data_IF_402821405000
#
_entry.id   IF_402821405000
#
_cell.length_a   1.000
_cell.length_b   1.000
_cell.length_c   1.000
_cell.angle_alpha   90.00
_cell.angle_beta   90.00
_cell.angle_gamma   90.00
#
_symmetry.space_group_name_H-M   'P 1'
#
loop_
_entity.id
_entity.type
_entity.pdbx_description
1 polymer ?
#
# COMPACT_ATOMS: atom_id res chain seq x y z
N UNK A 1 -29.37 0.70 -25.67
CA UNK A 1 -28.74 1.72 -25.66
C UNK A 1 -27.79 1.83 -27.01
N UNK A 2 -28.45 3.16 -28.01
CA UNK A 2 -26.91 3.33 -28.86
C UNK A 2 -25.29 3.68 -27.86
N UNK A 3 -24.44 2.69 -28.27
CA UNK A 3 -23.23 2.79 -27.71
C UNK A 3 -22.64 3.89 -27.98
N UNK A 4 -21.81 4.42 -26.91
CA UNK A 4 -20.84 5.41 -27.49
C UNK A 4 -20.21 5.55 -28.68
N UNK A 5 -20.25 6.72 -29.48
CA UNK A 5 -19.16 6.40 -30.29
C UNK A 5 -17.77 6.73 -30.01
N UNK A 6 -17.19 6.03 -30.15
CA UNK A 6 -15.68 6.27 -29.37
C UNK A 6 -14.65 6.60 -30.52
N UNK A 7 -13.96 7.86 -30.31
CA UNK A 7 -13.11 8.52 -31.16
C UNK A 7 -11.80 8.67 -30.45
N UNK A 8 -10.69 8.48 -31.00
CA UNK A 8 -9.60 9.12 -30.32
C UNK A 8 -9.27 10.63 -29.86
N UNK A 9 -8.53 10.64 -28.85
CA UNK A 9 -8.49 12.57 -28.76
C UNK A 9 -7.27 13.09 -29.73
N UNK A 10 -7.06 14.29 -29.37
CA UNK A 10 -6.00 14.75 -30.18
C UNK A 10 -4.33 14.25 -30.12
N UNK A 11 -4.22 13.71 -29.24
CA UNK A 11 -2.85 12.94 -28.83
C UNK A 11 -2.83 11.72 -29.26
N UNK A 12 -3.62 10.95 -30.16
CA UNK A 12 -4.24 9.78 -31.40
C UNK A 12 -4.87 8.94 -30.00
N UNK A 13 -5.20 9.08 -28.84
CA UNK A 13 -5.53 7.82 -27.82
C UNK A 13 -6.92 7.74 -27.45
N UNK A 14 -7.39 6.55 -27.19
CA UNK A 14 -8.37 6.14 -27.50
C UNK A 14 -8.31 4.77 -25.88
N UNK A 15 -8.42 5.57 -24.44
CA UNK A 15 -9.28 4.54 -23.65
C UNK A 15 -10.52 3.76 -23.48
N UNK A 16 -10.52 2.23 -23.80
CA UNK A 16 -11.60 1.54 -23.35
C UNK A 16 -12.08 1.91 -22.11
N UNK A 17 -13.49 0.95 -21.45
CA UNK A 17 -13.82 0.62 -20.32
C UNK A 17 -13.38 -0.32 -19.92
N UNK A 18 -12.28 -1.28 -20.60
CA UNK A 18 -11.78 -2.11 -20.51
C UNK A 18 -10.62 -2.11 -19.48
N UNK A 19 -10.10 -0.91 -20.07
CA UNK A 19 -8.72 -0.22 -19.38
C UNK A 19 -7.94 -0.36 -21.09
N UNK A 20 -7.73 -0.58 -22.02
CA UNK A 20 -6.67 -1.17 -23.03
C UNK A 20 -6.97 0.44 -23.46
N UNK A 21 -5.57 1.39 -23.79
CA UNK A 21 -4.83 2.02 -24.38
C UNK A 21 -4.28 2.16 -26.00
N UNK A 22 -5.35 2.51 -26.90
CA UNK A 22 -5.35 2.23 -28.31
C UNK A 22 -4.67 3.46 -29.00
N UNK A 23 -3.52 3.37 -29.62
CA UNK A 23 -3.35 4.56 -30.77
C UNK A 23 -3.42 4.47 -31.65
N UNK A 24 -3.81 5.88 -32.30
CA UNK A 24 -4.35 5.16 -33.96
C UNK A 24 -3.30 5.13 -35.00
N UNK A 25 -2.15 4.56 -34.62
CA UNK A 25 -0.89 4.00 -35.22
C UNK A 25 -1.03 2.18 -35.14
N UNK A 26 -2.46 1.58 -34.83
CA UNK A 26 -2.54 0.15 -34.52
C UNK A 26 -1.53 -0.36 -33.25
N UNK A 27 -1.21 0.35 -32.29
CA UNK A 27 -0.73 0.05 -31.05
C UNK A 27 -1.34 -0.41 -30.08
N UNK A 28 -1.41 -1.07 -29.23
CA UNK A 28 -2.54 -1.28 -28.02
C UNK A 28 -1.43 -1.38 -27.14
N UNK A 29 -2.26 -1.10 -25.72
CA UNK A 29 -1.53 -1.05 -24.20
C UNK A 29 -2.15 -1.68 -23.62
N UNK A 30 -2.32 -2.58 -22.31
CA UNK A 30 -3.33 -3.07 -21.35
C UNK A 30 -2.51 -3.78 -20.41
N UNK A 31 -3.18 -3.67 -18.94
CA UNK A 31 -3.08 -4.47 -17.96
C UNK A 31 -4.63 -5.61 -17.85
N UNK A 32 -3.77 -7.45 -18.71
CA UNK A 32 -5.23 -7.95 -18.58
C UNK A 32 -6.08 -8.28 -17.50
N UNK A 33 -6.51 -7.75 -17.31
CA UNK A 33 -7.46 -7.84 -15.59
C UNK A 33 -8.49 -8.69 -15.59
N UNK A 34 -8.95 -9.20 -14.68
CA UNK A 34 -10.55 -10.07 -15.13
C UNK A 34 -11.62 -8.86 -14.71
N UNK A 35 -12.82 -9.15 -15.88
CA UNK A 35 -13.72 -7.35 -15.97
C UNK A 35 -15.11 -8.19 -15.52
N UNK A 36 -14.87 -9.53 -14.78
CA UNK A 36 -16.17 -10.12 -14.39
C UNK A 36 -15.30 -10.98 -13.31
N UNK A 37 -16.20 -10.40 -11.67
CA UNK A 37 -14.90 -11.42 -10.84
C UNK A 37 -16.19 -12.18 -10.50
N UNK A 38 -16.13 -13.61 -11.20
CA UNK A 38 -17.11 -15.10 -11.07
C UNK A 38 -15.95 -15.70 -10.11
N UNK A 39 -16.17 -15.52 -8.27
CA UNK A 39 -15.29 -15.85 -7.44
C UNK A 39 -14.91 -17.16 -7.45
N UNK A 40 -16.16 -17.85 -7.79
CA UNK A 40 -15.80 -19.58 -7.96
C UNK A 40 -15.96 -20.22 -9.90
N UNK A 41 -14.59 -19.99 -9.86
CA UNK A 41 -14.30 -20.41 -11.28
C UNK A 41 -13.80 -21.88 -11.23
N UNK A 42 -14.24 -23.34 -11.29
CA UNK A 42 -13.43 -24.78 -11.32
C UNK A 42 -12.53 -24.87 -12.51
N UNK A 43 -11.49 -24.01 -11.50
CA UNK A 43 -10.21 -24.40 -12.32
C UNK A 43 -9.95 -26.32 -11.93
N UNK A 44 -9.80 -26.44 -13.17
CA UNK A 44 -9.15 -27.98 -13.45
C UNK A 44 -8.15 -28.12 -12.61
N UNK A 45 -8.15 -29.25 -11.82
CA UNK A 45 -6.89 -29.81 -10.97
C UNK A 45 -5.63 -30.05 -11.44
N UNK A 46 -4.49 -30.10 -10.99
CA UNK A 46 -2.81 -30.05 -11.14
C UNK A 46 -2.57 -31.53 -11.74
N UNK A 47 -2.10 -31.68 -12.91
CA UNK A 47 -1.33 -33.06 -13.28
C UNK A 47 0.13 -32.83 -13.03
N UNK A 48 0.31 -33.98 -12.38
CA UNK A 48 1.85 -34.24 -12.30
C UNK A 48 2.68 -34.86 -13.35
N UNK A 49 3.84 -33.92 -13.36
CA UNK A 49 5.13 -34.33 -14.72
C UNK A 49 6.35 -34.06 -13.93
N UNK A 50 7.61 -34.41 -13.45
CA UNK A 50 8.87 -34.03 -13.49
C UNK A 50 9.56 -33.37 -14.61
N UNK A 51 10.57 -32.53 -14.21
CA UNK A 51 11.06 -31.46 -13.17
C UNK A 51 12.17 -30.87 -13.68
N UNK A 52 11.84 -29.34 -14.17
CA UNK A 52 12.62 -28.54 -13.58
C UNK A 52 12.95 -28.61 -11.85
N UNK A 53 13.78 -28.37 -11.14
CA UNK A 53 13.78 -28.75 -9.83
C UNK A 53 13.41 -27.06 -9.51
N UNK A 54 12.15 -27.10 -9.08
CA UNK A 54 11.73 -25.67 -8.06
C UNK A 54 12.83 -25.70 -7.55
N UNK A 55 13.89 -23.92 -7.26
CA UNK A 55 14.46 -24.24 -6.01
C UNK A 55 13.67 -23.22 -5.01
N UNK A 56 13.63 -24.06 -3.74
CA UNK A 56 13.37 -23.37 -2.64
C UNK A 56 14.35 -23.70 -1.76
N UNK A 57 14.83 -22.03 -1.49
CA UNK A 57 15.94 -22.17 -0.28
C UNK A 57 15.98 -20.41 0.73
N UNK A 58 16.71 -20.13 1.26
CA UNK A 58 16.51 -19.30 2.58
C UNK A 58 16.44 -17.71 1.72
N UNK A 59 16.61 -18.17 0.59
CA UNK A 59 16.82 -15.94 -0.57
C UNK A 59 15.21 -16.37 -1.28
N UNK A 60 14.60 -17.07 -1.67
CA UNK A 60 13.81 -17.77 -3.03
C UNK A 60 13.03 -18.92 -2.64
N UNK A 61 11.69 -18.64 -3.75
CA UNK A 61 11.05 -19.76 -3.92
C UNK A 61 10.82 -19.86 -4.92
N UNK A 62 10.52 -21.25 -5.81
CA UNK A 62 10.12 -21.17 -7.64
C UNK A 62 8.69 -21.44 -7.22
N UNK A 63 8.34 -20.88 -8.58
CA UNK A 63 6.66 -21.54 -9.13
C UNK A 63 6.71 -21.94 -10.51
N UNK A 64 6.20 -22.41 -11.44
CA UNK A 64 5.57 -22.57 -11.92
C UNK A 64 3.76 -21.91 -12.58
N UNK A 65 3.89 -20.69 -13.11
CA UNK A 65 3.07 -19.69 -14.09
C UNK A 65 2.47 -20.22 -15.50
N UNK A 66 1.67 -20.43 -16.22
CA UNK A 66 1.27 -19.68 -17.32
C UNK A 66 0.94 -18.24 -16.75
N UNK A 67 1.35 -18.01 -18.22
CA UNK A 67 1.60 -15.74 -18.35
C UNK A 67 0.49 -15.65 -19.20
N UNK A 68 0.50 -16.35 -20.32
CA UNK A 68 -0.23 -15.94 -21.35
C UNK A 68 -0.74 -16.91 -22.61
N UNK A 69 -2.18 -17.29 -22.49
CA UNK A 69 -2.21 -18.23 -23.59
C UNK A 69 -3.04 -18.25 -24.87
N UNK A 70 -2.77 -18.83 -25.96
CA UNK A 70 -3.33 -18.71 -26.84
C UNK A 70 -4.88 -18.79 -27.17
N UNK A 71 -5.46 -17.65 -26.42
CA UNK A 71 -7.27 -18.06 -26.37
C UNK A 71 -7.45 -16.63 -26.77
N UNK A 72 -8.67 -16.02 -26.85
CA UNK A 72 -9.96 -15.30 -26.94
C UNK A 72 -9.67 -14.40 -25.28
N UNK A 73 -9.15 -13.19 -25.06
CA UNK A 73 -9.10 -12.51 -24.10
C UNK A 73 -10.60 -11.97 -23.73
N UNK A 74 -11.87 -12.39 -23.20
CA UNK A 74 -13.09 -12.01 -23.26
C UNK A 74 -13.04 -10.62 -22.44
N UNK A 75 -14.19 -9.94 -22.50
CA UNK A 75 -14.25 -8.69 -22.31
C UNK A 75 -13.10 -7.64 -22.40
N UNK A 76 -11.84 -8.12 -22.85
CA UNK A 76 -10.89 -7.36 -23.33
C UNK A 76 -11.00 -7.62 -25.04
N UNK A 77 -11.54 -8.64 -25.72
CA UNK A 77 -11.94 -8.77 -27.00
C UNK A 77 -10.40 -8.67 -27.62
N UNK A 78 -9.62 -9.21 -27.14
CA UNK A 78 -7.98 -9.27 -27.47
C UNK A 78 -8.05 -11.07 -28.16
N UNK A 79 -7.65 -11.72 -29.43
CA UNK A 79 -7.49 -12.95 -30.09
C UNK A 79 -6.06 -13.40 -30.09
N UNK A 80 -5.53 -13.72 -29.05
CA UNK A 80 -4.27 -14.27 -29.54
C UNK A 80 -4.20 -15.82 -29.26
N UNK A 81 -5.53 -16.28 -30.59
CA UNK A 81 -5.74 -17.48 -30.66
C UNK A 81 -4.26 -17.98 -31.70
N UNK A 82 -3.98 -16.97 -32.85
CA UNK A 82 -2.99 -17.43 -33.48
C UNK A 82 -1.45 -17.86 -32.56
N UNK A 83 -1.20 -18.85 -31.91
CA UNK A 83 -0.04 -19.35 -31.73
C UNK A 83 1.67 -19.01 -31.87
N UNK A 84 1.70 -18.45 -32.86
CA UNK A 84 3.28 -18.18 -33.79
C UNK A 84 3.07 -16.48 -32.85
N UNK A 85 2.23 -15.61 -32.63
CA UNK A 85 2.88 -14.25 -32.22
C UNK A 85 2.72 -14.72 -30.44
N UNK A 86 2.61 -15.97 -30.24
CA UNK A 86 3.39 -15.79 -29.00
C UNK A 86 4.60 -16.67 -28.80
N UNK A 87 5.05 -17.79 -29.65
CA UNK A 87 5.95 -18.43 -29.87
C UNK A 87 7.43 -17.40 -30.34
N UNK A 88 6.63 -16.37 -30.94
CA UNK A 88 8.32 -15.56 -31.62
C UNK A 88 8.38 -14.63 -30.29
N UNK A 89 7.26 -14.01 -29.34
CA UNK A 89 7.21 -13.16 -28.55
C UNK A 89 7.64 -13.95 -26.86
N UNK A 90 8.59 -15.19 -26.57
CA UNK A 90 8.71 -15.69 -25.61
C UNK A 90 10.17 -15.11 -24.71
N UNK A 91 10.73 -14.24 -25.35
CA UNK A 91 12.01 -13.57 -24.83
C UNK A 91 11.37 -12.42 -23.73
N UNK A 92 10.09 -11.86 -23.93
CA UNK A 92 9.82 -10.66 -23.92
C UNK A 92 9.02 -11.22 -22.57
N UNK A 93 8.88 -12.23 -21.88
CA UNK A 93 8.46 -12.29 -20.91
C UNK A 93 9.44 -12.81 -19.73
N UNK A 94 10.66 -12.31 -19.66
CA UNK A 94 11.73 -12.38 -18.84
C UNK A 94 10.99 -10.71 -18.25
N UNK A 95 10.32 -10.67 -17.36
CA UNK A 95 9.87 -9.72 -16.17
C UNK A 95 10.04 -9.53 -14.99
N UNK A 96 9.26 -8.68 -14.50
CA UNK A 96 9.28 -8.04 -12.95
C UNK A 96 8.14 -8.58 -12.66
N UNK A 97 7.67 -9.59 -11.20
CA UNK A 97 6.40 -10.05 -10.75
C UNK A 97 6.55 -9.05 -9.33
N UNK A 98 4.85 -8.73 -9.63
CA UNK A 98 4.54 -7.66 -8.70
C UNK A 98 3.00 -8.73 -8.42
N UNK A 99 2.72 -8.14 -6.39
CA UNK A 99 1.42 -8.53 -6.40
C UNK A 99 -0.09 -8.35 -6.25
N UNK A 100 0.57 -7.17 -7.66
CA UNK A 100 -0.59 -6.39 -8.48
C UNK A 100 -0.32 -5.75 -9.18
N UNK A 101 -1.12 -5.18 -10.36
CA UNK A 101 -0.67 -4.21 -11.42
C UNK A 101 -0.19 -2.94 -11.13
N UNK A 102 0.26 -3.01 -9.34
CA UNK A 102 0.67 -1.74 -9.21
C UNK A 102 2.23 -1.29 -9.64
N UNK A 103 2.95 -1.01 -10.46
CA UNK A 103 4.34 -0.97 -10.63
C UNK A 103 5.33 -0.24 -10.33
N UNK A 104 5.09 0.36 -8.94
CA UNK A 104 5.97 0.88 -7.79
C UNK A 104 7.39 -0.67 -7.53
N UNK A 105 8.07 0.19 -7.27
CA UNK A 105 9.47 -0.18 -6.95
C UNK A 105 9.46 -1.28 -5.54
N UNK A 106 8.74 -1.26 -4.73
CA UNK A 106 8.53 -1.88 -3.59
C UNK A 106 7.72 -3.05 -3.78
N UNK A 107 6.36 -2.92 -5.10
CA UNK A 107 5.46 -3.93 -5.10
C UNK A 107 6.42 -5.13 -5.84
N UNK A 108 7.18 -4.65 -6.69
CA UNK A 108 8.61 -5.96 -7.23
C UNK A 108 9.16 -6.48 -6.24
N UNK A 109 8.56 -7.93 -6.29
CA UNK A 109 8.46 -9.20 -5.32
C UNK A 109 9.83 -10.15 -5.85
N UNK A 110 9.64 -10.50 -7.13
CA UNK A 110 10.30 -11.55 -8.08
C UNK A 110 10.92 -10.71 -9.58
N UNK A 111 11.51 -11.82 -9.99
CA UNK A 111 11.69 -12.01 -11.77
C UNK A 111 10.93 -13.48 -12.02
N UNK A 112 10.32 -12.99 -13.43
CA UNK A 112 10.24 -14.38 -13.91
C UNK A 112 11.61 -15.14 -14.70
N UNK A 113 11.75 -16.32 -15.07
CA UNK A 113 12.89 -16.99 -15.65
C UNK A 113 12.38 -17.87 -16.77
N UNK A 114 13.28 -18.24 -17.18
CA UNK A 114 13.03 -19.40 -18.40
C UNK A 114 11.46 -19.70 -19.05
N UNK A 115 11.25 -18.32 -19.86
CA UNK A 115 9.62 -18.30 -20.19
C UNK A 115 9.85 -19.37 -21.40
N UNK A 116 9.14 -20.03 -21.70
CA UNK A 116 9.10 -21.16 -22.48
C UNK A 116 7.82 -21.52 -23.45
N UNK A 117 7.44 -21.53 -24.88
CA UNK A 117 6.13 -21.56 -25.21
C UNK A 117 5.86 -23.26 -25.25
N UNK A 118 4.66 -23.84 -24.37
CA UNK A 118 3.72 -24.98 -24.73
C UNK A 118 2.80 -25.16 -24.73
N UNK A 119 2.40 -26.55 -25.16
CA UNK A 119 0.77 -26.63 -25.16
C UNK A 119 0.43 -27.62 -24.10
N UNK A 120 0.24 -27.11 -23.02
CA UNK A 120 -0.32 -27.67 -21.34
C UNK A 120 -1.75 -27.93 -22.08
N UNK A 121 -2.26 -28.72 -21.47
CA UNK A 121 -3.84 -28.92 -21.53
C UNK A 121 -4.71 -28.55 -23.17
N UNK A 122 -3.88 -28.86 -23.82
CA UNK A 122 -4.69 -28.84 -25.28
C UNK A 122 -4.58 -27.13 -25.59
N UNK A 123 -4.16 -26.20 -24.52
CA UNK A 123 -3.99 -24.74 -24.95
C UNK A 123 -2.79 -24.00 -25.28
N UNK A 124 -2.29 -23.78 -26.21
CA UNK A 124 -0.68 -23.18 -26.67
C UNK A 124 -0.73 -22.01 -25.75
N UNK A 125 0.45 -21.85 -25.21
CA UNK A 125 0.55 -20.90 -24.46
C UNK A 125 2.50 -20.07 -23.89
N UNK A 126 2.08 -19.54 -22.93
CA UNK A 126 3.76 -18.95 -22.48
C UNK A 126 3.62 -19.30 -20.95
N UNK A 127 4.34 -20.38 -20.52
CA UNK A 127 4.70 -20.84 -18.95
C UNK A 127 6.15 -19.86 -18.63
N UNK A 128 6.14 -20.03 -17.66
CA UNK A 128 7.34 -19.10 -16.83
C UNK A 128 7.69 -19.77 -15.49
N UNK A 129 8.88 -19.44 -15.01
CA UNK A 129 9.56 -20.17 -13.88
C UNK A 129 9.27 -18.45 -13.09
N UNK A 130 8.86 -18.50 -12.03
CA UNK A 130 8.19 -16.99 -11.13
C UNK A 130 9.03 -17.55 -9.71
N UNK A 131 10.14 -16.51 -9.84
CA UNK A 131 11.36 -16.58 -8.77
C UNK A 131 10.70 -15.13 -7.60
N UNK A 132 10.52 -15.90 -6.66
CA UNK A 132 10.15 -14.26 -5.53
C UNK A 132 11.11 -15.00 -4.54
N UNK A 133 11.27 -13.82 -3.80
CA UNK A 133 12.08 -13.54 -2.60
C UNK A 133 11.74 -13.56 -1.90
N UNK A 134 11.98 -14.17 -0.52
CA UNK A 134 11.55 -14.17 0.93
C UNK A 134 11.26 -13.00 1.43
N UNK A 135 12.88 -12.59 1.15
CA UNK A 135 13.11 -11.09 2.33
C UNK A 135 11.79 -10.48 1.97
N UNK A 136 11.31 -10.02 0.64
CA UNK A 136 10.00 -9.33 0.67
C UNK A 136 8.76 -9.93 0.34
N UNK A 137 9.03 -11.09 0.06
CA UNK A 137 7.17 -11.63 -0.14
C UNK A 137 7.23 -13.13 0.66
N UNK A 138 7.63 -13.00 2.05
CA UNK A 138 7.76 -14.20 2.43
C UNK A 138 5.82 -14.76 2.83
N UNK A 139 5.15 -13.79 2.86
CA UNK A 139 3.24 -14.16 3.39
C UNK A 139 2.74 -14.65 1.61
N UNK A 140 2.96 -13.68 0.19
CA UNK A 140 2.79 -14.75 -0.82
C UNK A 140 3.63 -15.65 -0.89
N UNK A 141 4.47 -16.19 -0.35
CA UNK A 141 4.99 -17.32 -0.41
C UNK A 141 4.36 -18.13 -0.26
N UNK A 142 4.06 -18.26 1.43
CA UNK A 142 2.92 -19.05 2.47
C UNK A 142 1.73 -19.01 1.72
N UNK A 143 1.07 -18.15 0.94
CA UNK A 143 -0.30 -18.45 0.18
C UNK A 143 0.09 -19.26 -0.82
N UNK A 144 0.75 -18.90 -2.15
CA UNK A 144 1.20 -19.98 -2.68
C UNK A 144 1.56 -21.28 -2.83
N UNK A 145 1.78 -22.00 -1.33
CA UNK A 145 1.55 -22.99 -0.72
C UNK A 145 0.53 -23.55 -0.12
N UNK A 146 -0.57 -23.03 -0.03
CA UNK A 146 -1.33 -23.49 0.73
C UNK A 146 -2.06 -24.78 -0.24
N UNK A 147 -2.91 -25.47 0.23
CA UNK A 147 -3.79 -26.35 -0.35
C UNK A 147 -5.29 -26.35 -0.16
N UNK A 148 -6.18 -26.26 -0.61
CA UNK A 148 -5.78 -24.97 -2.04
C UNK A 148 -5.10 -23.77 -2.09
N UNK A 149 -4.75 -23.51 -3.49
CA UNK A 149 -3.38 -22.34 -3.14
C UNK A 149 -4.60 -21.23 -2.92
N UNK A 150 -4.16 -20.10 -2.26
CA UNK A 150 -5.02 -18.95 -2.01
C UNK A 150 -4.88 -17.69 -2.94
N UNK A 151 -3.67 -17.94 -3.86
CA UNK A 151 -2.75 -17.17 -4.73
C UNK A 151 -2.63 -18.28 -6.36
N UNK A 152 -3.42 -18.40 -6.99
CA UNK A 152 -3.09 -19.30 -8.04
C UNK A 152 -3.58 -19.24 -9.47
N UNK A 153 -3.85 -17.28 -9.59
CA UNK A 153 -4.16 -16.55 -11.10
C UNK A 153 -3.09 -15.88 -10.96
N UNK A 154 -2.57 -15.63 -12.71
CA UNK A 154 -1.26 -14.34 -13.46
C UNK A 154 -2.11 -13.73 -14.06
N UNK A 155 -1.16 -12.40 -14.13
CA UNK A 155 -2.25 -11.18 -15.50
C UNK A 155 -0.85 -11.40 -15.89
N UNK A 156 -0.97 -10.41 -16.81
CA UNK A 156 0.51 -9.68 -17.58
C UNK A 156 -0.25 -8.53 -18.51
N UNK A 157 0.38 -7.53 -18.32
CA UNK A 157 0.62 -6.02 -18.98
C UNK A 157 1.41 -6.26 -19.88
N UNK A 158 0.90 -6.46 -21.07
CA UNK A 158 1.47 -6.25 -22.21
C UNK A 158 1.28 -5.07 -23.67
N UNK A 159 2.16 -4.55 -24.48
CA UNK A 159 2.01 -3.90 -25.21
C UNK A 159 2.17 -4.76 -26.77
N UNK A 160 1.15 -4.40 -27.96
CA UNK A 160 1.13 -4.96 -28.55
C UNK A 160 0.65 -4.46 -30.06
N UNK A 161 0.80 -4.72 -31.33
CA UNK A 161 0.22 -4.13 -32.45
C UNK A 161 -0.70 -5.22 -32.68
N UNK A 162 -2.17 -4.48 -33.35
CA UNK A 162 -3.25 -5.68 -34.05
C UNK A 162 -3.76 -4.98 -35.22
N UNK A 163 -4.61 -5.96 -35.35
CA UNK A 163 -5.54 -5.69 -36.98
C UNK A 163 -6.99 -6.05 -36.23
N UNK A 164 -7.93 -5.19 -36.99
CA UNK A 164 -9.28 -4.90 -36.50
C UNK A 164 -9.75 -6.39 -37.39
N UNK A 165 -11.01 -7.45 -36.37
CA UNK A 165 -11.52 -8.56 -37.25
C UNK A 165 -12.16 -7.81 -37.90
N UNK A 166 -12.56 -6.80 -38.26
CA UNK A 166 -14.03 -5.68 -39.24
C UNK A 166 -13.51 -4.29 -39.66
N UNK A 167 -12.26 -4.43 -41.26
CA UNK A 167 -11.59 -3.10 -40.61
C UNK A 167 -12.52 -2.18 -41.35
N UNK A 168 -13.51 -2.55 -41.90
CA UNK A 168 -14.70 -1.73 -42.40
C UNK A 168 -16.28 -1.70 -41.31
N UNK A 169 -15.42 -1.40 -40.52
CA UNK A 169 -16.65 -1.66 -39.63
C UNK A 169 -17.05 -0.19 -38.99
N UNK A 170 -17.75 0.44 -39.17
CA UNK A 170 -17.91 1.81 -38.31
C UNK A 170 -18.36 1.69 -36.81
N UNK A 171 -17.94 2.47 -36.09
CA UNK A 171 -17.35 2.70 -34.43
C UNK A 171 -17.07 1.59 -34.04
N UNK A 172 -16.25 0.71 -34.70
CA UNK A 172 -15.59 -0.44 -34.54
C UNK A 172 -14.94 -0.70 -32.60
N UNK A 173 -14.71 0.29 -32.10
CA UNK A 173 -13.87 0.02 -31.02
C UNK A 173 -15.00 0.46 -29.91
N UNK A 174 -16.22 1.02 -30.62
CA UNK A 174 -17.18 1.29 -29.70
C UNK A 174 -18.49 -0.36 -29.41
N UNK A 175 -18.16 -1.29 -30.96
CA UNK A 175 -19.02 -2.31 -30.77
C UNK A 175 -17.81 -3.56 -30.69
N UNK A 176 -16.77 -4.01 -29.98
CA UNK A 176 -16.31 -4.81 -29.70
C UNK A 176 -16.51 -6.06 -29.20
N UNK A 177 -16.70 -6.75 -28.95
CA UNK A 177 -17.94 -8.13 -27.97
C UNK A 177 -18.97 -8.55 -28.91
N UNK A 178 -19.06 -7.57 -29.77
CA UNK A 178 -20.66 -7.94 -30.74
C UNK A 178 -20.13 -9.16 -31.64
N UNK A 179 -21.43 -9.88 -31.71
CA UNK A 179 -21.52 -10.62 -33.12
C UNK A 179 -22.02 -10.37 -34.06
N UNK A 180 -21.11 -10.59 -35.49
CA UNK A 180 -21.80 -9.80 -36.69
C UNK A 180 -20.66 -10.72 -37.57
N UNK A 181 -21.61 -10.98 -38.74
CA UNK A 181 -21.05 -11.99 -39.34
C UNK A 181 -20.62 -13.22 -39.01
N UNK A 182 -20.97 -14.61 -37.77
CA UNK A 182 -21.13 -14.96 -36.99
C UNK A 182 -19.17 -14.68 -36.55
N UNK A 183 -18.64 -13.86 -36.23
CA UNK A 183 -18.16 -13.43 -35.49
C UNK A 183 -17.53 -12.46 -34.52
N UNK A 184 -17.02 -12.31 -33.66
CA UNK A 184 -16.21 -11.24 -32.52
C UNK A 184 -16.02 -10.33 -33.22
N UNK A 185 -16.31 -8.82 -33.06
CA UNK A 185 -16.01 -7.79 -33.08
C UNK A 185 -14.96 -7.74 -32.26
N UNK A 186 -13.11 -8.04 -32.62
CA UNK A 186 -12.11 -8.15 -31.78
C UNK A 186 -10.88 -7.53 -32.15
N UNK A 187 -10.22 -7.35 -31.40
CA UNK A 187 -8.52 -7.05 -31.77
C UNK A 187 -8.10 -7.94 -32.35
N UNK A 188 -7.35 -8.76 -33.27
CA UNK A 188 -6.09 -9.46 -33.60
C UNK A 188 -5.08 -8.95 -33.62
N UNK A 189 -4.14 -8.94 -32.36
CA UNK A 189 -2.77 -8.93 -32.12
C UNK A 189 -1.66 -9.96 -32.91
N UNK A 190 -1.51 -9.04 -33.72
CA UNK A 190 -0.24 -9.57 -34.55
C UNK A 190 1.63 -9.46 -33.84
N UNK A 191 1.62 -8.71 -33.26
CA UNK A 191 3.17 -8.94 -32.48
C UNK A 191 2.75 -8.66 -31.13
N UNK A 192 3.79 -9.01 -30.17
CA UNK A 192 3.73 -8.27 -28.92
C UNK A 192 4.79 -7.78 -29.16
N UNK A 193 5.18 -6.39 -28.59
CA UNK A 193 6.57 -5.44 -28.63
C UNK A 193 7.02 -5.38 -27.15
N UNK A 194 6.32 -5.65 -26.31
CA UNK A 194 6.88 -5.76 -24.80
C UNK A 194 6.00 -6.52 -23.62
N UNK A 195 6.54 -7.12 -22.83
CA UNK A 195 5.75 -7.01 -21.24
C UNK A 195 6.88 -6.46 -20.35
N UNK A 196 6.01 -5.53 -19.97
CA UNK A 196 6.52 -4.32 -18.55
C UNK A 196 6.26 -5.05 -17.30
N UNK A 197 5.34 -5.97 -17.33
CA UNK A 197 4.91 -6.75 -16.15
C UNK A 197 4.49 -8.04 -16.01
N UNK A 198 4.36 -8.88 -15.02
CA UNK A 198 3.28 -10.15 -14.82
C UNK A 198 3.16 -10.02 -13.34
N UNK A 199 1.79 -10.00 -12.88
CA UNK A 199 0.89 -9.75 -11.49
C UNK A 199 0.18 -10.71 -11.18
N UNK A 200 0.65 -11.23 -9.82
CA UNK A 200 -0.55 -12.62 -8.93
C UNK A 200 -1.42 -11.04 -9.08
N UNK A 201 -2.42 -12.24 -9.14
CA UNK A 201 -4.23 -11.73 -8.97
C UNK A 201 -5.00 -12.59 -8.75
N UNK A 202 -6.17 -12.53 -8.44
CA UNK A 202 -7.10 -13.25 -8.01
C UNK A 202 -7.83 -13.60 -8.63
N UNK A 203 -8.19 -13.30 -10.32
CA UNK A 203 -8.67 -13.52 -11.29
C UNK A 203 -8.25 -13.16 -12.21
N UNK A 204 -7.29 -14.03 -13.15
CA UNK A 204 -7.05 -13.41 -14.18
C UNK A 204 -7.64 -13.06 -15.15
N UNK A 205 -7.38 -12.41 -16.38
CA UNK A 205 -8.17 -12.18 -17.78
C UNK A 205 -8.18 -13.46 -18.69
N UNK A 206 -6.95 -13.69 -18.82
CA UNK A 206 -6.89 -15.45 -18.86
C UNK A 206 -7.34 -16.44 -18.50
N UNK A 207 -8.68 -16.66 -18.41
CA UNK A 207 -8.55 -17.91 -17.17
C UNK A 207 -7.74 -19.60 -17.32
N UNK A 208 -6.48 -19.28 -17.95
CA UNK A 208 -5.80 -20.02 -17.78
C UNK A 208 -4.44 -20.32 -17.18
N UNK A 209 -4.56 -18.67 -17.70
CA UNK A 209 -3.08 -18.41 -16.72
C UNK A 209 -3.23 -18.39 -15.17
N UNK A 210 -2.25 -19.76 -14.75
CA UNK A 210 -2.48 -20.41 -13.26
C UNK A 210 -1.70 -21.18 -13.01
N UNK A 211 -1.18 -21.17 -12.20
CA UNK A 211 0.00 -21.77 -11.01
C UNK A 211 -0.39 -23.18 -11.37
N UNK A 212 0.53 -23.99 -12.38
CA UNK A 212 0.68 -25.67 -12.19
C UNK A 212 2.06 -26.34 -11.67
N UNK A 213 1.94 -27.55 -11.70
CA UNK A 213 3.25 -28.42 -11.47
C UNK A 213 3.41 -28.79 -12.64
N UNK A 214 4.92 -28.76 -12.73
CA UNK A 214 6.20 -29.33 -13.97
C UNK A 214 6.09 -28.92 -14.97
N UNK A 215 6.69 -28.86 -15.64
CA UNK A 215 6.63 -28.61 -17.60
C UNK A 215 6.82 -29.23 -18.38
N UNK A 216 6.07 -29.37 -19.04
CA UNK A 216 6.38 -30.39 -20.68
C UNK A 216 6.97 -29.44 -21.70
N UNK A 217 8.14 -30.22 -21.46
CA UNK A 217 9.25 -29.75 -22.60
C UNK A 217 9.10 -30.64 -23.78
N UNK A 218 8.98 -29.89 -24.98
CA UNK A 218 9.35 -31.05 -25.98
C UNK A 218 11.16 -31.58 -25.88
N UNK A 219 11.42 -32.59 -25.65
CA UNK A 219 12.29 -33.66 -26.26
C UNK A 219 13.49 -32.40 -26.72
N UNK A 220 14.34 -31.79 -26.88
CA UNK A 220 15.71 -31.72 -28.00
C UNK A 220 17.04 -32.10 -26.89
N UNK A 221 17.23 -32.74 -28.08
CA UNK A 221 18.54 -33.68 -27.30
C UNK A 221 19.72 -32.78 -26.85
N UNK A 222 19.96 -33.04 -25.60
CA UNK A 222 21.04 -32.42 -24.50
C UNK A 222 21.63 -33.30 -24.18
N UNK A 223 22.14 -34.36 -24.27
CA UNK A 223 23.47 -35.08 -23.38
C UNK A 223 24.45 -34.56 -23.32
N UNK A 224 25.49 -34.67 -21.83
CA UNK A 224 26.66 -34.67 -21.32
C UNK A 224 26.56 -33.28 -21.03
N UNK A 225 26.95 -33.33 -19.51
CA UNK A 225 27.80 -32.81 -18.78
C UNK A 225 28.23 -33.65 -17.59
N UNK A 226 30.02 -33.36 -17.48
CA UNK A 226 30.45 -34.42 -16.24
C UNK A 226 30.48 -33.71 -14.73
N UNK A 227 30.02 -34.31 -14.05
CA UNK A 227 30.50 -33.81 -12.56
C UNK A 227 31.61 -33.75 -11.97
N UNK A 228 32.27 -32.74 -11.48
CA UNK A 228 34.25 -32.36 -10.95
C UNK A 228 33.04 -31.54 -9.84
N UNK A 229 33.46 -32.11 -8.25
CA UNK A 229 33.13 -31.46 -7.09
C UNK A 229 34.03 -30.25 -6.76
N UNK A 230 33.31 -28.86 -7.41
CA UNK A 230 34.49 -27.58 -7.46
C UNK A 230 34.60 -27.26 -5.69
N UNK A 231 35.27 -26.82 -5.46
CA UNK A 231 36.29 -26.22 -4.15
C UNK A 231 36.37 -24.78 -4.39
N UNK A 232 35.83 -23.94 -3.64
CA UNK A 232 35.94 -22.61 -3.15
C UNK A 232 36.91 -21.93 -2.17
N UNK A 233 37.88 -20.86 -3.07
CA UNK A 233 38.85 -20.23 -2.13
C UNK A 233 38.50 -18.85 -1.47
N UNK A 234 38.36 -18.18 -0.24
CA UNK A 234 38.06 -17.03 0.48
C UNK A 234 39.37 -16.60 0.79
N UNK A 235 39.89 -15.53 1.03
CA UNK A 235 40.81 -14.49 1.81
C UNK A 235 40.40 -14.76 3.66
N UNK A 236 41.37 -14.76 4.52
CA UNK A 236 41.64 -14.97 5.44
C UNK A 236 40.84 -13.19 6.50
N UNK A 237 41.86 -12.34 5.32
CA UNK A 237 41.08 -11.10 5.99
C UNK A 237 39.50 -10.67 5.95
N UNK A 238 38.62 -11.21 4.91
CA UNK A 238 37.19 -10.96 4.94
C UNK A 238 36.70 -11.56 6.02
N UNK A 239 36.96 -12.86 6.16
CA UNK A 239 36.55 -13.89 7.34
C UNK A 239 36.71 -13.51 8.89
N UNK A 240 37.60 -12.49 9.11
CA UNK A 240 38.28 -11.70 10.04
C UNK A 240 37.51 -10.87 10.04
N UNK A 241 36.95 -9.95 9.36
CA UNK A 241 36.32 -8.47 8.84
C UNK A 241 34.61 -8.67 9.17
N UNK A 242 33.86 -9.90 8.82
CA UNK A 242 32.85 -10.46 8.72
C UNK A 242 32.60 -11.08 10.55
N UNK A 243 33.21 -11.16 11.10
CA UNK A 243 33.35 -12.00 12.44
C UNK A 243 33.72 -13.07 12.60
N UNK A 244 33.90 -14.05 11.90
CA UNK A 244 33.68 -15.26 11.75
C UNK A 244 34.78 -16.06 12.01
N UNK A 245 34.47 -16.57 13.52
CA UNK A 245 35.35 -17.49 14.03
C UNK A 245 35.85 -18.70 13.65
N UNK A 246 36.71 -18.67 12.83
CA UNK A 246 37.32 -19.51 12.14
C UNK A 246 37.84 -21.12 12.62
N UNK A 247 37.95 -21.04 14.37
CA UNK A 247 38.16 -22.28 14.70
C UNK A 247 37.08 -23.07 15.45
N UNK A 248 35.80 -22.49 15.31
CA UNK A 248 34.47 -23.11 15.29
C UNK A 248 34.40 -24.13 14.19
N UNK A 249 35.24 -23.73 13.28
CA UNK A 249 34.66 -24.04 11.57
C UNK A 249 35.81 -25.30 11.36
N UNK A 250 36.58 -25.83 12.75
CA UNK A 250 37.53 -26.99 12.25
C UNK A 250 38.90 -26.00 11.16
N UNK A 251 38.56 -24.99 10.66
CA UNK A 251 39.75 -24.29 10.08
C UNK A 251 41.09 -24.47 10.61
N UNK A 252 42.66 -25.02 10.04
CA UNK A 252 43.48 -25.17 10.93
C UNK A 252 44.50 -24.02 11.16
N UNK A 253 44.65 -22.76 11.54
CA UNK A 253 45.50 -22.51 11.76
C UNK A 253 47.08 -22.54 11.52
N UNK A 254 47.25 -22.29 9.87
CA UNK A 254 47.80 -22.14 9.28
C UNK A 254 48.34 -20.85 8.84
N UNK A 255 49.31 -20.56 7.96
CA UNK A 255 49.81 -19.65 7.54
C UNK A 255 49.39 -19.33 6.35
N UNK A 256 48.98 -18.54 5.45
CA UNK A 256 48.50 -18.29 4.24
C UNK A 256 47.07 -17.51 4.13
N UNK A 257 47.48 -16.41 2.56
CA UNK A 257 46.31 -15.50 2.42
C UNK A 257 44.95 -15.98 2.36
N UNK A 258 45.03 -16.91 1.82
CA UNK A 258 43.83 -17.83 1.73
C UNK A 258 43.49 -18.79 2.22
N UNK A 259 41.63 -19.39 2.79
CA UNK A 259 41.46 -21.00 2.96
C UNK A 259 40.55 -21.40 1.43
N UNK A 260 40.98 -22.62 1.65
CA UNK A 260 40.29 -23.22 0.48
C UNK A 260 38.83 -24.15 1.08
N UNK A 261 37.54 -24.31 1.18
CA UNK A 261 36.42 -24.77 1.50
C UNK A 261 35.53 -25.20 0.67
N UNK A 262 35.53 -26.83 1.30
CA UNK A 262 34.64 -27.54 0.72
C UNK A 262 33.00 -26.65 0.34
N UNK A 263 32.46 -26.81 -0.67
CA UNK A 263 31.19 -25.92 -0.88
C UNK A 263 30.51 -26.54 0.32
N UNK A 264 29.93 -27.51 1.00
CA UNK A 264 29.16 -27.52 2.28
C UNK A 264 29.65 -26.77 3.29
N UNK A 265 31.15 -26.42 3.61
CA UNK A 265 31.65 -25.77 4.73
C UNK A 265 31.18 -23.96 3.81
N UNK A 266 31.06 -23.64 3.21
CA UNK A 266 31.20 -22.30 3.15
C UNK A 266 29.72 -21.86 3.22
N UNK A 267 28.98 -22.58 3.14
CA UNK A 267 27.94 -22.17 3.24
C UNK A 267 27.39 -21.75 4.49
N UNK A 268 27.85 -22.73 5.57
CA UNK A 268 28.08 -22.04 7.13
C UNK A 268 28.92 -21.30 7.37
N UNK A 269 29.57 -20.45 6.54
CA UNK A 269 30.50 -19.66 7.27
C UNK A 269 30.13 -17.92 6.55
N UNK A 270 29.35 -18.05 5.22
CA UNK A 270 28.53 -17.17 5.05
C UNK A 270 27.31 -16.88 5.82
N UNK A 271 26.71 -17.65 5.91
CA UNK A 271 25.61 -17.30 6.82
C UNK A 271 25.53 -16.73 8.35
N UNK A 272 26.81 -17.07 8.85
CA UNK A 272 27.39 -16.72 10.01
C UNK A 272 28.44 -14.88 9.93
N UNK A 273 28.41 -14.73 8.34
CA UNK A 273 29.15 -13.46 7.80
C UNK A 273 27.86 -12.34 7.71
N UNK A 274 26.83 -13.13 6.93
CA UNK A 274 25.34 -12.54 6.59
C UNK A 274 24.68 -11.91 7.59
N UNK A 275 24.51 -12.69 9.00
CA UNK A 275 24.01 -12.76 10.93
C UNK A 275 24.79 -10.89 11.16
N UNK A 276 25.81 -11.27 10.98
CA UNK A 276 27.02 -9.72 11.52
C UNK A 276 26.59 -8.75 9.98
N UNK A 277 26.54 -8.72 8.89
CA UNK A 277 26.59 -7.47 8.00
C UNK A 277 24.92 -7.17 8.26
N UNK A 278 23.82 -7.73 8.73
CA UNK A 278 22.42 -7.13 8.94
C UNK A 278 22.23 -7.02 9.97
N UNK A 279 23.30 -7.51 11.10
CA UNK A 279 23.36 -6.97 12.35
C UNK A 279 23.65 -5.23 12.15
N UNK A 280 24.60 -5.02 11.88
CA UNK A 280 25.73 -3.75 11.36
C UNK A 280 24.34 -2.78 10.57
N UNK A 281 23.69 -2.94 9.66
CA UNK A 281 23.12 -2.93 8.69
C UNK A 281 21.47 -1.99 9.49
N UNK A 282 20.90 -3.30 10.54
CA UNK A 282 20.12 -2.69 11.50
C UNK A 282 20.28 -1.29 12.32
N UNK A 283 21.45 -1.56 12.83
CA UNK A 283 21.99 -0.78 13.48
C UNK A 283 22.32 0.88 13.22
N UNK A 284 22.59 1.07 11.29
CA UNK A 284 22.69 2.11 10.73
C UNK A 284 21.72 2.77 10.32
N UNK A 285 20.38 1.84 10.05
CA UNK A 285 19.29 2.26 10.09
C UNK A 285 18.69 3.02 11.17
N UNK A 286 18.28 2.15 12.13
CA UNK A 286 18.03 2.97 13.51
C UNK A 286 18.59 4.29 13.97
N UNK A 287 20.39 4.31 13.46
CA UNK A 287 20.29 5.55 13.49
C UNK A 287 19.88 6.78 12.58
N UNK A 288 19.85 6.36 11.45
CA UNK A 288 19.47 7.42 10.19
C UNK A 288 18.32 7.79 10.57
N UNK A 289 17.43 6.89 11.08
CA UNK A 289 16.25 7.64 11.86
C UNK A 289 15.61 8.38 12.96
N UNK A 290 16.42 8.16 13.70
CA UNK A 290 16.63 8.98 14.76
C UNK A 290 17.05 10.22 14.46
N UNK A 291 18.17 10.39 13.60
CA UNK A 291 18.70 11.36 13.05
C UNK A 291 17.40 12.42 12.51
N UNK A 292 16.77 11.70 11.58
CA UNK A 292 15.57 12.28 10.79
C UNK A 292 14.68 12.75 11.75
N UNK A 293 14.57 12.12 12.64
CA UNK A 293 13.59 12.38 14.10
C UNK A 293 13.83 13.69 14.49
N UNK A 294 14.76 13.87 15.18
CA UNK A 294 15.32 14.84 16.07
C UNK A 294 16.39 15.94 15.10
N UNK A 295 16.24 15.95 13.51
CA UNK A 295 16.22 17.35 12.89
C UNK A 295 15.13 17.90 12.68
N UNK A 296 13.74 16.68 12.20
CA UNK A 296 12.30 17.18 12.62
C UNK A 296 11.97 18.24 13.92
N UNK A 297 12.66 18.08 15.01
CA UNK A 297 12.24 18.38 16.39
C UNK A 297 13.24 19.68 16.22
N UNK A 298 13.97 19.42 15.44
CA UNK A 298 15.28 20.99 15.72
C UNK A 298 14.45 22.35 14.75
N UNK A 299 13.80 22.34 13.87
CA UNK A 299 12.85 22.90 12.91
C UNK A 299 11.92 23.45 13.91
N UNK A 300 11.63 23.20 15.00
CA UNK A 300 10.51 23.80 15.63
C UNK A 300 11.30 25.02 16.74
N UNK A 301 12.66 24.70 16.73
CA UNK A 301 13.38 25.92 17.05
C UNK A 301 14.12 26.50 16.77
N UNK A 302 13.64 26.54 14.94
CA UNK A 302 14.47 27.13 14.58
C UNK A 302 15.93 26.91 13.77
N UNK A 303 16.27 25.92 13.86
CA UNK A 303 17.53 25.06 13.48
C UNK A 303 17.75 24.10 12.95
N UNK A 304 18.24 23.87 11.81
CA UNK A 304 17.92 22.42 10.70
C UNK A 304 18.48 21.24 11.29
N UNK A 305 19.12 21.34 12.28
CA UNK A 305 19.66 20.12 13.04
C UNK A 305 20.13 20.98 14.62
N UNK A 306 19.74 19.58 15.55
CA UNK A 306 20.31 20.09 17.09
C UNK A 306 22.10 20.23 16.86
N UNK A 307 22.75 21.32 17.72
CA UNK A 307 24.26 20.80 17.69
C UNK A 307 24.54 19.65 18.86
N UNK A 308 25.70 19.41 18.55
CA UNK A 308 26.60 17.99 19.29
C UNK A 308 26.31 18.65 20.39
N UNK A 309 25.74 17.94 21.82
CA UNK A 309 25.12 17.82 23.48
C UNK A 309 23.95 19.24 23.83
N UNK A 310 23.05 19.11 22.62
CA UNK A 310 21.99 19.51 23.00
C UNK A 310 21.55 18.94 23.83
N UNK A 311 20.36 19.84 24.86
CA UNK A 311 20.21 19.56 26.50
C UNK A 311 18.32 19.24 25.65
N UNK A 312 18.16 18.07 25.03
CA UNK A 312 17.24 17.60 24.35
C UNK A 312 15.67 17.49 26.11
N UNK A 313 15.87 17.53 27.02
CA UNK A 313 14.75 17.49 28.00
C UNK A 313 14.37 19.00 28.07
N UNK A 314 15.78 20.04 27.93
CA UNK A 314 15.02 21.45 28.08
C UNK A 314 14.03 21.84 27.56
N UNK A 315 14.29 21.28 26.13
CA UNK A 315 13.40 21.76 24.73
C UNK A 315 12.13 20.71 24.90
N UNK A 316 12.27 19.76 25.46
CA UNK A 316 10.56 19.03 25.61
C UNK A 316 9.91 20.24 26.59
N UNK A 317 11.04 20.03 27.98
CA UNK A 317 9.76 21.06 28.73
C UNK A 317 9.78 22.67 28.07
N UNK A 318 10.11 22.92 27.44
CA UNK A 318 10.05 24.16 26.82
C UNK A 318 8.21 24.44 25.60
N UNK A 319 8.58 23.59 24.73
CA UNK A 319 7.45 22.90 24.42
C UNK A 319 6.08 22.89 24.99
N UNK A 320 6.50 22.40 26.18
CA UNK A 320 5.46 21.65 27.20
C UNK A 320 4.48 22.94 28.00
N UNK A 321 5.60 23.91 28.12
CA UNK A 321 5.35 25.46 28.58
C UNK A 321 4.08 26.09 27.45
N UNK A 322 4.57 26.28 26.21
CA UNK A 322 3.83 27.14 25.36
C UNK A 322 2.84 26.46 25.03
N UNK A 323 2.29 25.12 25.03
CA UNK A 323 1.26 24.23 25.07
C UNK A 323 0.13 24.48 26.18
N UNK A 324 0.50 25.33 27.94
CA UNK A 324 -0.60 25.57 28.45
C UNK A 324 -1.13 26.38 28.50
N UNK A 325 -0.94 27.52 27.61
CA UNK A 325 -1.82 29.11 27.42
C UNK A 325 -3.37 28.88 26.79
N UNK A 326 -2.57 28.12 25.55
CA UNK A 326 -3.93 27.63 24.64
C UNK A 326 -4.71 26.31 25.26
N UNK A 327 -4.22 25.66 25.52
CA UNK A 327 -5.25 24.22 26.42
C UNK A 327 -6.49 25.05 27.36
N UNK A 328 -5.66 25.88 28.40
CA UNK A 328 -6.28 26.80 29.29
C UNK A 328 -7.45 27.23 28.80
N UNK A 329 -7.27 28.45 27.80
CA UNK A 329 -8.38 28.77 26.83
C UNK A 329 -9.47 27.74 26.32
N UNK A 330 -9.06 27.20 25.65
CA UNK A 330 -9.77 25.64 25.33
C UNK A 330 -10.72 25.18 26.36
N UNK A 331 -9.95 25.21 27.55
CA UNK A 331 -10.72 24.25 28.63
C UNK A 331 -11.77 25.32 29.04
N UNK A 332 -11.63 26.73 29.62
CA UNK A 332 -12.06 27.47 29.35
C UNK A 332 -13.95 27.59 29.12
N UNK A 333 -13.80 27.73 27.38
CA UNK A 333 -14.67 27.72 26.59
C UNK A 333 -15.20 26.62 26.78
N UNK A 334 -15.04 25.43 26.35
CA UNK A 334 -15.83 24.15 27.06
C UNK A 334 -16.42 24.14 27.97
N UNK A 335 -15.87 24.36 28.91
CA UNK A 335 -16.85 25.02 30.63
C UNK A 335 -17.71 25.70 30.59
N UNK A 336 -17.41 26.89 29.85
CA UNK A 336 -18.56 28.17 29.74
C UNK A 336 -19.82 27.11 28.46
N UNK A 337 -19.51 26.17 27.57
CA UNK A 337 -20.52 25.56 26.91
C UNK A 337 -21.18 24.65 27.89
N UNK A 338 -20.54 23.88 28.76
CA UNK A 338 -20.73 22.90 29.35
C UNK A 338 -21.97 23.62 30.44
N UNK A 339 -21.93 24.86 31.07
CA UNK A 339 -22.44 25.73 32.05
C UNK A 339 -23.38 25.98 31.48
N UNK A 340 -23.44 26.72 30.05
CA UNK A 340 -24.82 27.16 29.19
C UNK A 340 -26.03 25.83 29.02
N UNK A 341 -25.06 24.73 28.58
CA UNK A 341 -26.13 23.28 28.68
C UNK A 341 -26.41 22.99 29.59
N UNK A 342 -26.31 22.89 30.56
CA UNK A 342 -26.90 22.53 31.58
C UNK A 342 -28.05 23.54 32.81
N UNK A 343 -27.76 24.62 32.55
CA UNK A 343 -28.58 26.19 33.10
C UNK A 343 -29.48 25.38 31.92
N UNK A 344 -29.11 25.52 30.67
CA UNK A 344 -30.74 25.15 29.32
C UNK A 344 -31.45 23.95 29.53
N UNK A 345 -30.91 22.99 29.90
CA UNK A 345 -31.37 21.49 30.50
C UNK A 345 -32.28 21.58 31.57
N UNK A 346 -31.83 22.24 32.55
CA UNK A 346 -32.32 22.54 34.04
C UNK A 346 -32.02 21.00 34.64
N UNK A 347 -30.66 21.20 34.98
CA UNK A 347 -29.84 19.77 35.41
C UNK A 347 -30.30 18.66 34.87
N UNK A 348 -31.46 18.49 33.85
CA UNK A 348 -31.35 17.19 33.02
C UNK A 348 -30.60 16.81 32.01
N UNK A 349 -29.51 16.89 32.18
CA UNK A 349 -28.43 16.18 31.38
C UNK A 349 -28.39 14.75 30.69
N UNK A 350 -27.73 14.98 29.31
CA UNK A 350 -27.58 13.91 28.67
C UNK A 350 -26.03 14.12 28.72
N UNK A 351 -25.34 12.73 29.36
CA UNK A 351 -23.78 12.55 29.44
C UNK A 351 -23.29 12.76 27.96
N UNK A 352 -23.72 12.04 27.07
CA UNK A 352 -23.39 12.15 25.58
C UNK A 352 -23.03 13.53 25.21
N UNK A 353 -24.05 14.44 25.39
CA UNK A 353 -23.99 15.92 24.63
C UNK A 353 -22.67 16.53 25.70
N UNK A 354 -22.51 16.05 26.98
CA UNK A 354 -21.70 16.38 27.94
C UNK A 354 -20.06 16.18 27.64
N UNK A 355 -20.02 14.94 27.11
CA UNK A 355 -18.82 14.21 26.43
C UNK A 355 -18.83 15.06 24.93
N UNK A 356 -19.45 15.16 24.36
CA UNK A 356 -19.40 15.94 23.45
C UNK A 356 -19.04 17.24 23.19
N UNK A 357 -18.99 18.25 24.26
CA UNK A 357 -18.69 19.29 24.60
C UNK A 357 -17.45 19.31 25.04
N UNK A 358 -17.39 18.68 25.34
CA UNK A 358 -15.39 18.13 26.52
C UNK A 358 -14.60 17.85 25.34
N UNK A 359 -15.01 17.09 24.26
CA UNK A 359 -14.33 16.76 23.41
C UNK A 359 -13.88 17.92 22.05
N UNK A 360 -15.19 18.51 22.31
CA UNK A 360 -15.14 20.43 21.59
C UNK A 360 -13.81 20.75 20.81
N UNK A 361 -13.40 20.61 19.89
CA UNK A 361 -12.41 22.23 19.37
C UNK A 361 -12.66 23.65 20.02
N UNK A 362 -11.72 24.53 19.84
CA UNK A 362 -11.88 25.86 19.86
C UNK A 362 -13.27 26.46 19.59
N UNK A 363 -13.07 26.04 18.33
CA UNK A 363 -14.12 27.01 17.72
C UNK A 363 -15.89 26.14 17.91
N UNK A 364 -15.87 25.04 18.34
CA UNK A 364 -16.78 24.11 18.38
C UNK A 364 -17.26 24.20 19.61
N UNK A 365 -16.73 24.38 20.97
CA UNK A 365 -17.01 25.03 22.14
C UNK A 365 -17.57 26.29 22.24
N UNK A 366 -17.01 27.25 21.37
CA UNK A 366 -17.74 28.69 20.94
C UNK A 366 -18.92 28.59 20.25
N UNK A 367 -19.31 27.40 19.79
CA UNK A 367 -20.05 27.36 18.66
C UNK A 367 -21.47 26.89 19.59
N UNK A 368 -20.95 26.28 20.00
CA UNK A 368 -22.03 25.38 21.91
C UNK A 368 -22.52 26.18 22.58
N UNK A 369 -21.45 27.11 23.30
CA UNK A 369 -21.78 28.08 23.92
C UNK A 369 -22.47 29.46 23.33
N UNK A 370 -22.39 29.40 22.37
CA UNK A 370 -23.47 30.53 21.90
C UNK A 370 -24.85 30.15 21.16
N UNK A 371 -25.07 28.86 20.96
CA UNK A 371 -26.08 28.15 20.85
C UNK A 371 -26.80 28.03 21.96
N UNK A 372 -26.44 27.46 23.40
CA UNK A 372 -27.02 27.74 24.61
C UNK A 372 -27.55 28.32 25.00
N UNK A 373 -26.13 29.58 25.11
CA UNK A 373 -26.72 30.95 25.39
C UNK A 373 -27.90 31.71 25.17
N UNK A 374 -27.90 31.57 23.88
CA UNK A 374 -28.98 32.17 23.61
C UNK A 374 -30.48 31.63 23.46
N UNK A 375 -30.57 30.50 23.50
CA UNK A 375 -31.57 29.67 24.09
C UNK A 375 -32.06 29.90 25.00
N UNK A 376 -31.24 30.20 26.61
CA UNK A 376 -30.92 30.48 27.60
C UNK A 376 -31.93 31.92 27.67
N UNK A 377 -31.55 33.00 26.89
CA UNK A 377 -32.31 34.19 26.56
C UNK A 377 -33.64 33.91 26.17
N UNK A 378 -33.67 33.53 25.32
CA UNK A 378 -35.24 32.77 24.57
C UNK A 378 -36.13 32.19 26.13
N UNK A 379 -35.74 31.25 26.24
CA UNK A 379 -36.89 30.47 27.68
C UNK A 379 -37.05 31.80 29.07
N UNK A 380 -35.96 32.34 29.48
CA UNK A 380 -35.94 33.05 30.68
C UNK A 380 -35.44 34.47 30.38
N UNK A 381 -36.66 35.43 29.30
CA UNK A 381 -35.97 36.60 29.26
C UNK A 381 -35.92 37.96 30.63
N UNK A 382 -35.42 38.43 30.61
CA UNK A 382 -34.65 39.44 31.66
C UNK A 382 -36.38 40.85 31.69
N UNK A 383 -36.89 39.80 32.98
CA UNK A 383 -38.08 40.54 33.03
C UNK A 383 -37.35 42.38 34.27
N UNK A 384 -37.86 43.15 33.85
CA UNK A 384 -38.29 44.54 35.33
C UNK A 384 -38.78 44.05 36.34
N UNK A 385 -38.48 43.98 37.89
CA UNK A 385 -39.59 43.84 38.33
C UNK A 385 -40.50 44.64 39.12
N UNK A 386 -40.22 45.76 38.19
CA UNK A 386 -41.23 47.00 38.39
C UNK A 386 -40.88 47.75 36.92
N UNK A 387 -41.70 48.05 36.06
CA UNK A 387 -41.38 48.64 34.35
C UNK A 387 -40.75 50.32 35.13
N UNK A 388 -39.32 50.09 34.16
CA UNK A 388 -39.07 51.77 34.80
C UNK A 388 -37.45 51.37 35.66
N UNK A 389 -37.40 50.69 36.43
CA UNK A 389 -35.89 50.24 37.46
C UNK A 389 -34.75 50.14 36.40
N UNK A 390 -33.85 50.30 37.13
CA UNK A 390 -32.60 49.68 36.65
C UNK A 390 -32.36 48.42 37.59
N UNK A 391 -32.92 48.18 38.48
CA UNK A 391 -32.93 46.57 38.80
C UNK A 391 -33.31 45.47 37.79
N UNK A 392 -32.25 45.11 37.44
CA UNK A 392 -32.81 43.96 36.50
C UNK A 392 -32.93 42.78 37.45
N UNK A 393 -33.77 41.60 37.28
CA UNK A 393 -33.76 40.30 38.23
C UNK A 393 -33.61 39.29 36.54
N UNK A 394 -33.16 37.93 36.78
CA UNK A 394 -33.74 36.68 36.37
C UNK A 394 -34.69 36.24 37.35
N UNK A 395 -35.78 35.70 36.73
CA UNK A 395 -36.54 34.90 38.02
C UNK A 395 -35.57 33.59 38.35
N UNK A 396 -35.05 33.50 39.63
CA UNK A 396 -34.42 32.50 39.97
C UNK A 396 -34.85 31.04 39.78
N UNK A 397 -34.38 30.32 38.99
CA UNK A 397 -34.32 29.18 38.85
C UNK A 397 -33.49 28.25 41.06
N UNK A 398 -34.36 27.88 41.59
CA UNK A 398 -33.97 27.26 42.79
C UNK A 398 -32.65 27.02 42.91
N UNK A 399 -31.73 27.72 42.82
CA UNK A 399 -30.23 26.82 43.91
C UNK A 399 -30.52 26.25 45.06
N UNK A 400 -30.33 24.81 44.87
CA UNK A 400 -30.09 24.21 46.55
C UNK A 400 -28.48 24.35 47.13
N UNK A 401 -28.04 25.59 47.12
CA UNK A 401 -27.26 25.47 48.14
C UNK A 401 -26.61 24.17 48.94
N UNK A 402 -25.81 24.16 49.42
CA UNK A 402 -25.37 23.22 50.45
C UNK A 402 -25.23 24.41 51.94
N UNK A 403 -25.94 23.59 52.84
CA UNK A 403 -25.65 24.38 54.01
C UNK A 403 -24.21 24.40 54.87
N UNK A 404 -23.33 25.74 54.90
CA UNK A 404 -22.37 25.53 55.54
C UNK A 404 -21.37 26.37 55.07
N UNK A 405 -21.08 27.53 56.17
CA UNK A 405 -19.20 28.37 56.00
C UNK A 405 -19.84 29.54 56.09
N UNK A 406 -20.13 31.12 56.70
CA UNK A 406 -20.07 32.15 56.70
C UNK A 406 -18.27 32.68 56.29
N UNK A 407 -18.57 33.92 55.95
CA UNK A 407 -17.58 35.42 56.34
C UNK A 407 -18.24 35.74 55.73
N UNK A 408 -18.96 37.11 56.42
CA UNK A 408 -19.45 38.45 55.69
C UNK A 408 -18.02 39.61 55.58
N UNK A 409 -17.95 40.39 54.18
CA UNK A 409 -17.15 41.47 54.72
C UNK A 409 -18.11 42.75 53.67
N UNK A 410 -18.44 43.93 54.46
CA UNK A 410 -19.83 44.92 54.00
C UNK A 410 -18.88 45.67 52.77
N UNK A 411 -19.45 46.10 52.02
CA UNK A 411 -19.80 47.34 51.23
C UNK A 411 -19.08 48.95 51.56
N UNK A 412 -18.30 49.79 50.83
CA UNK A 412 -18.60 51.08 50.85
C UNK A 412 -19.36 51.79 49.92
N UNK A 413 -20.01 52.48 50.02
CA UNK A 413 -21.00 53.43 49.15
C UNK A 413 -19.96 53.68 48.10
N UNK A 414 -20.73 54.80 46.98
CA UNK A 414 -19.76 55.73 46.30
C UNK A 414 -20.35 56.71 46.26
N UNK A 415 -19.74 58.15 46.98
CA UNK A 415 -20.09 59.40 46.54
C UNK A 415 -19.04 60.39 47.08
N UNK A 416 -18.13 60.45 46.25
CA UNK A 416 -17.02 61.52 46.14
C UNK A 416 -17.02 61.50 44.46
N UNK A 417 -16.47 62.57 43.89
CA UNK A 417 -16.14 63.19 42.55
C UNK A 417 -17.26 63.25 41.20
N UNK A 418 -17.80 64.14 41.40
CA UNK A 418 -18.21 64.90 39.79
C UNK A 418 -16.61 65.85 39.30
N UNK A 419 -16.50 65.90 38.69
CA UNK A 419 -15.10 66.66 37.54
C UNK A 419 -15.06 68.04 37.49
N UNK A 420 -13.86 68.86 38.28
CA UNK A 420 -13.53 70.29 37.43
C UNK A 420 -12.55 69.88 36.38
N UNK A 421 -12.85 71.11 35.57
CA UNK A 421 -11.93 70.63 34.42
C UNK A 421 -10.41 71.78 34.76
N UNK A 422 -9.62 71.85 34.78
CA UNK A 422 -8.39 72.22 33.98
C UNK A 422 -7.09 71.46 33.81
#
# INVERSE_FOLDING_TARGET
MPKANLKFDSNGHLRLESGLLLHNSGVARGEFRSLHADFFQSGASVNAGDATSLVENEEFAEFNFRMLSAVLIEGWWCDFRNPAILEVAVEHFTTKIYTDHQRTVRNAIGITRNPIFTNRNDIPGIDAVFRIYKEFASDVIARLKTKPALIDANSVGISFTYEKSHPQLDNFYGRLGEVIDGQYVRLIPIKILSVPETSLVAVPADNTARKFSGFDFPQSNLTNLNNQEDKMKIKRTILSLLGVDSQKFGLSSGEGESVELPSEKMESVLEEAGKTISKLQEQARQSAVLQSNLNQFAKLFGSEAFPEGIDLASKVAELQSLLKEPTKILNTEREKAITAFRAFSKNNTDPVIEGLIQGANLEQAKAFFKQYGASLENSHPLKCEDCGSKKVSRASGSLSEPQGGATSSQKKNPDSYKLSKK
#
